data_IF_114725379012
#
_entry.id   IF_114725379012
#
_cell.length_a   1.000
_cell.length_b   1.000
_cell.length_c   1.000
_cell.angle_alpha   90.00
_cell.angle_beta   90.00
_cell.angle_gamma   90.00
#
_symmetry.space_group_name_H-M   'P 1'
#
loop_
_entity.id
_entity.type
_entity.pdbx_description
1 polymer ?
#
# COMPACT_ATOMS: atom_id res chain seq x y z
N UNK A 1 -37.30 11.46 1.62
CA UNK A 1 -35.84 12.18 0.50
C UNK A 1 -35.32 13.74 1.25
N UNK A 2 -35.09 13.32 2.68
CA UNK A 2 -34.88 15.11 3.28
C UNK A 2 -33.77 14.66 4.37
N UNK A 3 -33.20 14.12 4.60
CA UNK A 3 -32.00 13.84 5.30
C UNK A 3 -30.69 13.86 4.70
N UNK A 4 -30.80 13.69 3.43
CA UNK A 4 -29.37 13.82 3.16
C UNK A 4 -29.22 15.23 2.74
N UNK A 5 -29.97 16.26 2.55
CA UNK A 5 -30.29 17.70 1.98
C UNK A 5 -29.62 18.63 2.89
N UNK A 6 -29.68 18.61 4.44
CA UNK A 6 -29.24 18.79 5.58
C UNK A 6 -27.59 18.24 5.71
N UNK A 7 -27.25 17.69 5.64
CA UNK A 7 -25.28 17.05 5.68
C UNK A 7 -25.19 18.08 4.12
N UNK A 8 -25.43 18.44 3.31
CA UNK A 8 -24.89 19.51 2.18
C UNK A 8 -24.90 20.69 2.53
N UNK A 9 -25.76 21.36 3.20
CA UNK A 9 -25.67 22.92 3.52
C UNK A 9 -25.04 23.72 4.66
N UNK A 10 -24.06 22.49 5.24
CA UNK A 10 -22.45 22.78 5.48
C UNK A 10 -21.33 22.50 5.61
N UNK A 11 -20.63 23.67 5.14
CA UNK A 11 -19.28 23.77 4.30
C UNK A 11 -18.21 22.52 5.32
N UNK A 12 -17.69 21.80 4.91
CA UNK A 12 -17.13 20.73 5.62
C UNK A 12 -15.96 21.21 6.45
N UNK A 13 -16.13 20.86 7.58
CA UNK A 13 -15.60 21.57 8.73
C UNK A 13 -13.73 21.57 8.20
N UNK A 14 -13.07 22.73 8.73
CA UNK A 14 -11.92 22.65 8.52
C UNK A 14 -11.16 21.46 8.40
N UNK A 15 -11.19 20.74 10.15
CA UNK A 15 -11.19 19.07 10.10
C UNK A 15 -11.24 18.41 9.74
N UNK A 16 -12.65 17.98 8.16
CA UNK A 16 -12.29 17.59 7.51
C UNK A 16 -11.77 17.39 6.23
N UNK A 17 -11.47 18.77 5.96
CA UNK A 17 -10.62 19.21 4.49
C UNK A 17 -8.87 19.02 5.06
N UNK A 18 -8.20 19.27 6.58
CA UNK A 18 -7.35 19.12 6.66
C UNK A 18 -6.87 17.34 6.98
N UNK A 19 -8.00 16.55 7.23
CA UNK A 19 -7.82 15.31 7.89
C UNK A 19 -7.91 14.36 6.07
N UNK A 20 -8.45 15.05 4.78
CA UNK A 20 -9.04 14.83 3.73
C UNK A 20 -7.11 14.99 2.82
N UNK A 21 -7.03 16.24 3.32
CA UNK A 21 -5.63 16.56 2.62
C UNK A 21 -4.20 15.57 2.83
N UNK A 22 -4.39 15.29 4.27
CA UNK A 22 -3.40 14.81 5.11
C UNK A 22 -3.14 13.15 4.56
N UNK A 23 -4.62 12.82 4.38
CA UNK A 23 -5.06 11.25 4.15
C UNK A 23 -4.61 11.13 2.10
N UNK A 24 -5.01 12.32 1.67
CA UNK A 24 -4.65 12.36 0.22
C UNK A 24 -2.79 11.76 0.14
N UNK A 25 -2.22 13.14 0.46
CA UNK A 25 -0.50 13.18 0.76
C UNK A 25 0.11 11.81 1.35
N UNK A 26 -0.36 11.27 2.02
CA UNK A 26 -0.10 9.90 2.92
C UNK A 26 -0.59 9.05 2.12
N UNK A 27 -1.72 8.95 0.91
CA UNK A 27 -1.79 7.55 0.10
C UNK A 27 -0.88 7.85 -0.99
N UNK A 28 -1.02 9.02 -1.46
CA UNK A 28 0.62 9.13 -2.66
C UNK A 28 1.97 8.71 -2.67
N UNK A 29 2.48 8.83 -1.24
CA UNK A 29 3.93 8.22 -0.51
C UNK A 29 3.66 6.96 -0.54
N UNK A 30 3.00 6.96 0.25
CA UNK A 30 2.75 4.95 0.74
C UNK A 30 2.44 4.22 -0.94
N UNK A 31 1.23 5.10 -1.63
CA UNK A 31 1.19 4.18 -2.86
C UNK A 31 2.64 4.03 -3.44
N UNK A 32 3.38 4.83 -3.84
CA UNK A 32 4.57 4.93 -4.76
C UNK A 32 5.41 3.63 -3.81
N UNK A 33 5.66 3.88 -2.71
CA UNK A 33 6.62 2.76 -1.72
C UNK A 33 5.95 1.84 -2.32
N UNK A 34 4.69 1.10 -1.45
CA UNK A 34 4.24 0.16 -2.21
C UNK A 34 4.25 -0.72 -3.27
N UNK A 35 4.02 0.34 -4.24
CA UNK A 35 4.46 -0.29 -5.54
C UNK A 35 5.55 -0.35 -6.11
N UNK A 36 6.79 -0.09 -5.36
CA UNK A 36 8.14 0.06 -5.41
C UNK A 36 8.52 -1.55 -5.19
N UNK A 37 8.13 -1.54 -3.75
CA UNK A 37 7.94 -3.05 -2.85
C UNK A 37 7.95 -3.96 -3.59
N UNK A 38 5.92 -4.00 -4.19
CA UNK A 38 5.70 -5.02 -4.66
C UNK A 38 6.22 -5.60 -5.78
N UNK A 39 6.66 -4.79 -6.52
CA UNK A 39 7.28 -4.94 -7.91
C UNK A 39 8.81 -5.65 -7.46
N UNK A 40 9.28 -5.30 -6.47
CA UNK A 40 10.76 -6.20 -6.03
C UNK A 40 10.17 -7.47 -5.35
N UNK A 41 9.14 -7.80 -4.67
CA UNK A 41 8.65 -8.76 -4.00
C UNK A 41 8.54 -9.96 -5.37
N UNK A 42 7.96 -9.51 -6.57
CA UNK A 42 7.70 -10.37 -7.79
C UNK A 42 8.73 -10.60 -8.17
N UNK A 43 9.56 -9.62 -8.65
CA UNK A 43 11.33 -10.33 -9.54
C UNK A 43 12.03 -11.10 -8.30
N UNK A 44 12.13 -11.05 -7.20
CA UNK A 44 12.77 -11.74 -6.24
C UNK A 44 12.52 -13.31 -6.97
N UNK A 45 11.18 -13.11 -6.42
CA UNK A 45 10.31 -14.71 -6.73
C UNK A 45 11.04 -15.18 -8.59
N UNK A 46 11.20 -14.49 -9.35
CA UNK A 46 11.32 -15.07 -10.73
C UNK A 46 13.21 -15.89 -10.61
N UNK A 47 13.68 -14.81 -10.06
CA UNK A 47 15.27 -15.50 -9.46
C UNK A 47 15.44 -17.07 -8.76
N UNK A 48 14.78 -16.39 -7.97
CA UNK A 48 14.42 -17.85 -7.10
C UNK A 48 14.16 -18.94 -7.88
N UNK A 49 12.74 -18.71 -8.23
CA UNK A 49 12.56 -19.70 -9.33
C UNK A 49 13.43 -20.35 -10.53
N UNK A 50 13.84 -19.54 -11.46
CA UNK A 50 14.90 -19.55 -12.07
C UNK A 50 16.29 -20.47 -11.80
N UNK A 51 16.44 -19.50 -10.29
CA UNK A 51 17.62 -20.92 -9.55
C UNK A 51 17.47 -22.23 -9.64
N UNK A 52 15.99 -22.12 -9.01
CA UNK A 52 15.56 -23.93 -8.78
C UNK A 52 15.40 -24.69 -10.00
N UNK A 53 15.39 -24.00 -11.25
CA UNK A 53 15.25 -24.33 -12.79
C UNK A 53 16.77 -24.52 -13.38
N UNK A 54 17.25 -24.07 -12.90
CA UNK A 54 18.96 -24.15 -13.29
C UNK A 54 19.55 -25.60 -12.56
N UNK A 55 18.87 -26.16 -10.78
CA UNK A 55 19.60 -26.67 -10.14
C UNK A 55 19.04 -27.45 -10.40
N UNK A 56 17.44 -28.24 -11.27
CA UNK A 56 16.82 -29.04 -11.76
C UNK A 56 17.33 -29.86 -13.11
N UNK A 57 17.58 -28.53 -13.87
CA UNK A 57 18.43 -29.10 -16.05
C UNK A 57 19.35 -29.57 -14.95
N UNK A 58 20.30 -28.94 -14.02
CA UNK A 58 21.58 -29.72 -13.51
C UNK A 58 21.41 -31.18 -13.19
N UNK A 59 20.70 -31.39 -12.70
CA UNK A 59 20.06 -32.90 -12.27
C UNK A 59 19.94 -33.79 -13.21
N UNK A 60 18.86 -33.60 -14.33
CA UNK A 60 18.37 -34.05 -15.32
C UNK A 60 19.50 -34.28 -15.98
N UNK A 61 20.45 -33.54 -17.00
CA UNK A 61 20.89 -33.54 -18.13
C UNK A 61 21.71 -34.91 -17.88
N UNK A 62 22.44 -35.22 -16.91
CA UNK A 62 23.18 -36.45 -17.12
C UNK A 62 22.45 -37.71 -16.98
N UNK A 63 21.21 -37.78 -17.45
CA UNK A 63 20.35 -38.65 -16.63
C UNK A 63 19.30 -38.94 -18.37
N UNK A 64 19.06 -38.18 -18.76
CA UNK A 64 18.75 -38.15 -20.52
C UNK A 64 19.36 -39.13 -21.55
N UNK A 65 21.08 -38.97 -21.48
CA UNK A 65 21.77 -39.71 -22.48
C UNK A 65 21.55 -41.55 -21.84
N UNK A 66 21.08 -41.86 -21.10
CA UNK A 66 20.53 -42.95 -20.96
C UNK A 66 19.74 -43.56 -21.43
N UNK A 67 18.35 -42.92 -21.92
CA UNK A 67 17.15 -43.11 -22.69
C UNK A 67 15.80 -42.26 -22.26
N UNK A 68 15.04 -42.27 -22.75
CA UNK A 68 13.55 -41.45 -22.88
C UNK A 68 12.83 -42.26 -21.73
N UNK A 69 12.85 -43.44 -21.20
CA UNK A 69 12.16 -44.06 -20.89
C UNK A 69 11.58 -44.09 -19.28
N UNK A 70 12.60 -43.49 -18.39
CA UNK A 70 12.41 -42.75 -17.46
C UNK A 70 12.84 -42.01 -16.86
N UNK A 71 12.29 -40.69 -16.92
CA UNK A 71 13.20 -39.50 -16.55
C UNK A 71 13.06 -39.17 -14.78
N UNK A 72 13.99 -39.12 -14.37
CA UNK A 72 13.96 -39.56 -12.73
C UNK A 72 13.81 -38.17 -12.67
N UNK A 73 12.89 -38.08 -11.11
CA UNK A 73 12.13 -37.41 -10.88
C UNK A 73 13.52 -36.40 -9.72
N UNK A 74 13.92 -34.75 -9.70
CA UNK A 74 14.80 -34.36 -8.40
C UNK A 74 14.33 -34.95 -6.96
N UNK A 75 15.37 -34.93 -6.29
CA UNK A 75 15.18 -35.36 -4.90
C UNK A 75 14.56 -34.31 -4.11
N UNK A 76 14.84 -33.20 -4.56
CA UNK A 76 14.40 -31.66 -3.61
C UNK A 76 12.97 -30.70 -3.78
N UNK A 77 12.60 -31.15 -5.13
CA UNK A 77 11.80 -30.45 -6.21
C UNK A 77 10.60 -31.58 -6.80
N UNK A 78 9.49 -32.73 -6.37
CA UNK A 78 8.85 -33.27 -6.97
C UNK A 78 8.06 -32.59 -7.58
N UNK A 79 7.56 -31.11 -7.48
CA UNK A 79 6.43 -30.78 -8.25
C UNK A 79 7.25 -29.88 -10.02
N UNK A 80 8.59 -30.35 -10.16
CA UNK A 80 9.38 -29.92 -11.13
C UNK A 80 8.79 -31.40 -12.45
N UNK A 81 8.35 -30.42 -13.57
CA UNK A 81 7.69 -30.98 -14.77
C UNK A 81 9.19 -31.33 -15.55
N UNK A 82 9.91 -31.97 -16.06
CA UNK A 82 11.02 -32.30 -17.40
C UNK A 82 10.56 -32.89 -18.75
N UNK A 83 10.40 -32.48 -19.59
CA UNK A 83 9.96 -32.83 -21.08
C UNK A 83 11.51 -32.68 -21.86
N UNK A 84 11.79 -33.55 -21.83
CA UNK A 84 12.80 -34.32 -23.16
C UNK A 84 12.63 -34.48 -24.51
N UNK A 85 12.98 -33.86 -25.78
CA UNK A 85 12.42 -34.05 -26.83
C UNK A 85 13.63 -34.40 -27.77
N UNK A 86 13.61 -35.52 -28.82
CA UNK A 86 15.20 -36.20 -29.40
C UNK A 86 14.22 -36.52 -30.65
N UNK A 87 14.57 -36.36 -32.05
CA UNK A 87 14.16 -36.83 -32.63
C UNK A 87 13.02 -36.89 -33.03
N UNK A 88 11.94 -35.86 -32.90
CA UNK A 88 10.53 -35.99 -33.12
C UNK A 88 9.99 -37.37 -31.34
N UNK A 89 10.65 -37.85 -30.63
CA UNK A 89 9.94 -38.25 -29.58
C UNK A 89 9.84 -37.48 -28.14
N UNK A 90 9.21 -37.24 -27.55
CA UNK A 90 8.52 -36.40 -26.60
C UNK A 90 8.58 -37.53 -25.19
N UNK A 91 9.05 -37.34 -24.14
CA UNK A 91 9.24 -37.38 -22.85
C UNK A 91 8.82 -36.85 -22.07
N UNK A 92 8.16 -37.11 -20.79
CA UNK A 92 8.01 -36.43 -19.93
C UNK A 92 8.05 -37.37 -18.61
N UNK A 93 8.29 -36.73 -17.24
CA UNK A 93 8.87 -37.56 -16.55
C UNK A 93 7.13 -37.24 -15.47
N UNK A 94 6.35 -36.77 -16.29
CA UNK A 94 5.11 -36.49 -15.35
C UNK A 94 3.48 -36.31 -16.61
N UNK A 95 2.63 -36.08 -15.90
CA UNK A 95 1.40 -36.10 -17.08
C UNK A 95 0.93 -35.13 -17.87
N UNK A 96 2.47 -33.88 -17.69
CA UNK A 96 1.79 -32.88 -18.52
C UNK A 96 3.28 -32.77 -19.65
N UNK A 97 3.47 -32.24 -20.76
CA UNK A 97 4.24 -31.91 -21.73
C UNK A 97 4.30 -30.60 -21.85
N UNK A 98 5.23 -29.91 -21.53
CA UNK A 98 5.85 -28.73 -21.34
C UNK A 98 5.82 -28.42 -22.54
N UNK A 99 5.50 -27.28 -23.45
CA UNK A 99 5.52 -26.91 -24.98
C UNK A 99 7.08 -26.29 -25.46
N UNK A 100 7.18 -26.88 -26.88
CA UNK A 100 8.48 -26.36 -26.87
C UNK A 100 8.93 -25.24 -27.18
N UNK A 101 9.63 -24.34 -26.84
CA UNK A 101 9.74 -22.72 -26.30
C UNK A 101 11.33 -22.79 -26.84
N UNK A 102 11.61 -21.35 -27.02
CA UNK A 102 13.07 -21.01 -27.23
C UNK A 102 13.96 -21.45 -26.37
N UNK A 103 15.55 -21.58 -26.50
CA UNK A 103 16.58 -21.55 -25.29
C UNK A 103 16.41 -20.91 -24.75
N UNK A 104 16.71 -21.05 -23.49
CA UNK A 104 16.43 -19.94 -22.15
C UNK A 104 15.84 -19.87 -21.15
N UNK A 105 14.85 -18.97 -21.00
CA UNK A 105 13.48 -18.95 -19.86
C UNK A 105 12.26 -18.34 -20.48
N UNK A 106 11.34 -18.86 -20.32
CA UNK A 106 10.17 -18.85 -21.09
C UNK A 106 8.81 -18.87 -20.49
N UNK A 107 7.59 -18.24 -20.01
CA UNK A 107 6.29 -18.40 -19.33
C UNK A 107 6.11 -19.01 -20.73
N UNK A 108 4.74 -20.10 -20.00
CA UNK A 108 3.46 -20.66 -20.75
C UNK A 108 3.01 -21.13 -19.82
N UNK A 109 1.47 -21.61 -20.08
CA UNK A 109 0.28 -21.97 -19.48
C UNK A 109 0.31 -23.14 -20.25
N UNK A 110 -0.33 -24.26 -19.17
CA UNK A 110 -0.35 -25.33 -19.67
C UNK A 110 -1.81 -25.76 -19.10
N UNK A 111 -3.02 -26.09 -19.42
CA UNK A 111 -4.34 -26.54 -18.61
C UNK A 111 -4.77 -26.05 -17.83
N UNK A 112 -4.70 -24.32 -18.34
CA UNK A 112 -4.34 -23.02 -17.34
C UNK A 112 -3.59 -22.93 -15.82
N UNK A 113 -2.19 -23.74 -15.83
CA UNK A 113 -1.49 -23.93 -14.78
C UNK A 113 -0.48 -22.85 -15.65
N UNK A 114 -0.03 -21.64 -15.11
CA UNK A 114 1.19 -21.16 -15.78
C UNK A 114 2.44 -21.62 -14.85
N UNK A 115 3.38 -21.47 -16.16
CA UNK A 115 4.81 -22.21 -15.77
C UNK A 115 5.72 -21.46 -15.87
N UNK A 116 6.86 -21.24 -15.20
CA UNK A 116 8.20 -20.71 -15.69
C UNK A 116 9.14 -21.89 -16.47
N UNK A 117 9.24 -21.98 -17.67
CA UNK A 117 10.44 -23.28 -18.16
C UNK A 117 11.42 -22.60 -18.80
N UNK A 118 12.55 -23.60 -18.19
CA UNK A 118 14.16 -23.61 -18.49
C UNK A 118 14.13 -24.56 -19.61
N UNK A 119 14.37 -24.00 -21.30
CA UNK A 119 14.71 -24.64 -22.12
C UNK A 119 15.99 -24.73 -22.52
N UNK A 120 16.46 -26.14 -21.93
CA UNK A 120 18.55 -26.25 -22.71
C UNK A 120 18.52 -27.17 -23.82
N UNK A 121 19.23 -26.49 -24.84
CA UNK A 121 19.45 -27.72 -25.98
C UNK A 121 20.46 -28.36 -25.16
N UNK A 122 20.77 -29.81 -25.55
CA UNK A 122 22.10 -30.51 -25.20
C UNK A 122 22.36 -31.19 -26.39
N UNK A 123 23.72 -30.89 -26.98
CA UNK A 123 24.40 -31.16 -28.18
C UNK A 123 25.06 -32.64 -27.26
N UNK A 124 24.99 -33.55 -28.17
CA UNK A 124 26.07 -35.09 -27.84
C UNK A 124 25.12 -36.37 -28.07
N UNK A 125 25.24 -37.66 -28.68
CA UNK A 125 25.67 -37.67 -29.86
C UNK A 125 24.76 -36.94 -31.16
N UNK A 126 23.26 -37.14 -30.20
CA UNK A 126 22.15 -36.62 -31.06
C UNK A 126 21.44 -35.22 -30.18
N UNK A 127 20.89 -34.48 -31.49
CA UNK A 127 20.54 -32.78 -30.41
C UNK A 127 19.24 -33.22 -29.87
N UNK A 128 19.26 -32.77 -28.62
CA UNK A 128 18.04 -33.13 -27.80
C UNK A 128 17.94 -31.54 -26.83
N UNK A 129 16.33 -31.24 -26.57
CA UNK A 129 15.56 -29.93 -25.97
C UNK A 129 15.20 -30.68 -25.03
N UNK A 130 15.56 -30.32 -23.91
CA UNK A 130 14.72 -30.78 -22.97
C UNK A 130 14.25 -29.06 -22.28
N UNK A 131 12.99 -29.26 -21.69
CA UNK A 131 12.71 -28.41 -20.88
C UNK A 131 12.27 -28.70 -19.79
N UNK A 132 12.40 -27.73 -18.63
CA UNK A 132 12.37 -28.21 -17.02
C UNK A 132 10.97 -26.76 -16.64
N UNK A 133 10.48 -27.31 -16.49
CA UNK A 133 9.31 -26.37 -15.73
C UNK A 133 9.20 -26.47 -14.41
N UNK A 134 8.43 -25.21 -13.92
CA UNK A 134 7.94 -25.40 -12.53
C UNK A 134 6.91 -24.42 -12.50
N UNK A 135 6.11 -24.63 -11.49
CA UNK A 135 4.37 -23.78 -11.60
C UNK A 135 5.15 -22.70 -10.73
N UNK A 136 4.82 -21.61 -10.70
CA UNK A 136 4.52 -20.44 -9.58
C UNK A 136 4.01 -20.68 -8.40
N UNK A 137 3.24 -21.75 -8.13
CA UNK A 137 2.42 -22.69 -7.53
C UNK A 137 3.33 -23.08 -5.92
N UNK A 138 4.13 -23.89 -6.50
CA UNK A 138 5.49 -24.68 -5.96
C UNK A 138 5.76 -24.05 -4.28
N UNK A 139 5.20 -22.63 -4.46
CA UNK A 139 5.92 -22.29 -3.05
C UNK A 139 4.35 -21.02 -3.06
N UNK A 140 3.05 -21.63 -2.74
CA UNK A 140 1.78 -20.89 -2.56
C UNK A 140 1.79 -20.28 -1.26
N UNK A 141 1.95 -21.03 0.21
CA UNK A 141 1.83 -20.67 1.45
C UNK A 141 2.15 -19.30 1.59
N UNK A 142 3.17 -18.67 1.03
CA UNK A 142 3.68 -17.30 1.30
C UNK A 142 4.00 -16.22 0.92
N UNK A 143 3.46 -16.15 -0.08
CA UNK A 143 3.17 -14.92 -1.33
C UNK A 143 1.94 -14.52 -1.38
N UNK A 144 0.79 -14.98 -1.16
CA UNK A 144 0.02 -14.35 -0.63
C UNK A 144 -0.45 -13.44 0.47
N UNK A 145 0.12 -14.31 1.47
CA UNK A 145 0.89 -13.70 2.89
C UNK A 145 0.95 -12.21 2.56
N UNK A 146 1.87 -12.16 1.86
CA UNK A 146 3.34 -10.76 1.67
C UNK A 146 2.59 -10.20 1.07
N UNK A 147 1.90 -10.45 0.06
CA UNK A 147 1.09 -9.50 -0.44
C UNK A 147 -0.31 -8.62 0.16
N UNK A 148 -0.64 -9.24 0.91
CA UNK A 148 -2.27 -9.07 1.72
C UNK A 148 -0.75 -8.27 2.78
N UNK A 149 0.39 -8.72 3.41
CA UNK A 149 0.66 -7.99 4.54
C UNK A 149 1.12 -6.39 4.08
N UNK A 150 1.78 -6.39 2.68
CA UNK A 150 2.22 -5.14 2.35
C UNK A 150 0.84 -4.36 1.94
N UNK A 151 -0.27 -4.92 1.60
CA UNK A 151 -1.77 -3.79 1.09
C UNK A 151 -2.16 -3.48 2.96
N UNK A 152 -2.12 -4.63 3.78
CA UNK A 152 -2.57 -4.32 5.50
C UNK A 152 -1.85 -2.84 5.86
N UNK A 153 -0.37 -2.77 5.57
CA UNK A 153 0.50 -1.75 6.04
C UNK A 153 0.30 -0.48 5.25
N UNK A 154 -0.19 -0.83 3.99
CA UNK A 154 -0.24 0.64 3.44
C UNK A 154 -1.23 1.06 4.01
N UNK A 155 -2.67 0.46 4.20
CA UNK A 155 -3.96 0.97 4.25
C UNK A 155 -3.98 1.46 6.13
N UNK A 156 -3.06 0.71 6.50
CA UNK A 156 -2.66 1.03 8.10
C UNK A 156 -1.95 2.24 8.41
N UNK A 157 -1.08 3.08 7.18
CA UNK A 157 -0.06 3.57 7.32
C UNK A 157 -1.21 4.96 6.98
N UNK A 158 -1.86 4.75 5.58
CA UNK A 158 -2.68 5.92 5.06
C UNK A 158 -3.77 6.48 6.04
N UNK A 159 -4.23 5.15 7.05
CA UNK A 159 -5.36 5.95 8.04
C UNK A 159 -5.07 6.05 9.33
N UNK A 160 -3.73 5.93 9.76
CA UNK A 160 -2.86 6.11 10.56
C UNK A 160 -2.23 7.97 10.31
N UNK A 161 -1.88 8.29 9.37
CA UNK A 161 -1.96 9.81 8.72
C UNK A 161 -3.30 10.19 8.39
N UNK A 162 -4.06 9.94 8.17
CA UNK A 162 -5.26 11.16 8.54
C UNK A 162 -6.38 11.30 9.46
N UNK A 163 -5.66 10.27 10.47
CA UNK A 163 -6.70 9.95 11.98
C UNK A 163 -5.05 11.01 12.42
N UNK A 164 -4.04 10.87 12.45
CA UNK A 164 -2.85 12.33 13.07
C UNK A 164 -3.15 13.45 12.74
N UNK A 165 -3.77 13.84 11.17
CA UNK A 165 -4.06 15.29 10.59
C UNK A 165 -5.42 15.77 10.99
N UNK A 166 -6.38 14.52 11.22
CA UNK A 166 -7.09 15.30 11.84
C UNK A 166 -7.35 15.51 13.32
N UNK A 167 -6.73 14.92 14.19
CA UNK A 167 -6.20 15.03 15.40
C UNK A 167 -5.52 16.84 15.57
N UNK A 168 -4.38 16.40 14.89
CA UNK A 168 -3.77 18.08 14.62
C UNK A 168 -4.76 19.28 14.43
N UNK A 169 -5.20 18.77 13.46
CA UNK A 169 -6.67 19.99 13.33
C UNK A 169 -7.33 20.64 14.27
N UNK A 170 -7.94 19.05 15.01
CA UNK A 170 -8.77 19.55 16.19
C UNK A 170 -8.10 20.34 17.14
N UNK A 171 -6.87 20.08 17.56
CA UNK A 171 -6.26 20.38 18.19
C UNK A 171 -6.27 22.01 17.86
N UNK A 172 -5.73 22.32 16.79
CA UNK A 172 -5.43 23.94 15.88
C UNK A 172 -6.46 24.70 16.44
N UNK A 173 -7.54 24.30 15.78
CA UNK A 173 -9.25 24.89 15.29
C UNK A 173 -10.15 24.66 17.08
N UNK A 174 -9.49 24.02 17.66
CA UNK A 174 -10.26 24.03 19.46
C UNK A 174 -10.78 25.15 19.39
N UNK A 175 -9.50 25.68 19.94
CA UNK A 175 -8.95 27.41 20.74
C UNK A 175 -9.98 28.27 20.03
N UNK A 176 -9.35 28.62 18.70
CA UNK A 176 -10.41 29.72 17.83
C UNK A 176 -11.73 29.17 17.94
N UNK A 177 -12.44 28.54 17.52
CA UNK A 177 -13.99 27.99 17.92
C UNK A 177 -14.53 28.50 19.15
N UNK A 178 -13.36 28.13 20.21
CA UNK A 178 -14.12 28.58 21.53
C UNK A 178 -14.08 30.24 21.69
N UNK A 179 -12.84 30.60 21.13
CA UNK A 179 -12.89 32.18 21.40
C UNK A 179 -14.19 32.66 20.25
N UNK A 180 -14.21 32.03 19.07
CA UNK A 180 -15.13 33.06 18.31
C UNK A 180 -16.62 32.85 19.16
N UNK A 181 -17.07 31.74 19.29
CA UNK A 181 -18.33 31.76 20.50
C UNK A 181 -18.16 32.45 21.89
N UNK A 182 -17.24 33.13 22.62
CA UNK A 182 -17.19 33.69 23.76
C UNK A 182 -17.30 35.06 23.29
N UNK A 183 -16.72 35.42 21.91
CA UNK A 183 -17.18 36.87 21.46
C UNK A 183 -18.67 36.89 20.81
N UNK A 184 -19.13 35.88 20.45
CA UNK A 184 -20.57 35.97 20.05
C UNK A 184 -21.65 36.04 21.46
N UNK A 185 -21.67 35.62 22.04
CA UNK A 185 -22.25 35.60 23.60
C UNK A 185 -21.52 37.08 24.22
N UNK A 186 -20.78 37.59 23.71
CA UNK A 186 -20.94 39.08 24.41
C UNK A 186 -21.74 40.00 24.79
N UNK A 187 -22.52 39.88 25.39
CA UNK A 187 -23.50 40.98 25.75
C UNK A 187 -23.02 42.50 26.01
N UNK A 188 -23.45 43.35 24.69
CA UNK A 188 -23.07 44.78 25.17
C UNK A 188 -23.87 45.78 26.13
N UNK A 189 -24.47 44.77 26.81
CA UNK A 189 -25.30 45.42 27.88
C UNK A 189 -25.10 45.04 29.06
N UNK A 190 -24.20 44.10 29.10
CA UNK A 190 -24.15 43.25 30.21
C UNK A 190 -22.80 44.15 30.83
N UNK A 191 -22.39 42.73 31.72
CA UNK A 191 -20.93 43.03 32.37
C UNK A 191 -19.84 42.76 31.41
N UNK A 192 -18.66 43.11 31.83
CA UNK A 192 -17.47 42.99 31.38
C UNK A 192 -16.91 41.20 30.64
N UNK A 193 -16.72 41.16 29.63
CA UNK A 193 -16.89 39.97 29.11
C UNK A 193 -15.75 38.74 29.99
N UNK A 194 -15.69 37.69 30.22
CA UNK A 194 -14.61 37.24 30.96
C UNK A 194 -13.81 36.07 29.42
N UNK A 195 -12.64 36.84 28.92
CA UNK A 195 -12.39 35.77 27.92
C UNK A 195 -11.01 34.99 28.09
N UNK A 196 -11.48 33.72 28.65
CA UNK A 196 -10.14 33.01 29.02
C UNK A 196 -10.08 31.30 27.83
N UNK A 197 -9.01 31.79 26.89
CA UNK A 197 -9.08 30.53 25.99
C UNK A 197 -7.68 30.22 26.31
N UNK A 198 -7.57 28.65 26.24
CA UNK A 198 -6.25 27.57 26.70
C UNK A 198 -6.48 27.08 25.20
N UNK A 199 -4.90 26.58 24.95
CA UNK A 199 -4.49 26.49 23.78
C UNK A 199 -3.04 26.00 23.45
N UNK A 200 -2.96 26.05 22.05
CA UNK A 200 -2.47 26.63 20.85
C UNK A 200 -1.50 28.04 21.17
N UNK A 201 -0.39 28.52 21.64
CA UNK A 201 0.40 29.59 22.12
C UNK A 201 -0.42 30.85 21.71
N UNK A 202 -0.26 30.66 20.11
CA UNK A 202 -0.28 31.52 18.91
C UNK A 202 -1.99 31.86 19.14
N UNK A 203 -2.79 30.92 19.28
CA UNK A 203 -4.28 31.15 19.78
C UNK A 203 -4.50 31.83 20.66
N UNK A 204 -3.69 31.34 21.94
CA UNK A 204 -3.76 32.46 23.45
C UNK A 204 -3.50 33.76 23.23
N UNK A 205 -2.27 33.95 22.53
CA UNK A 205 -1.76 35.45 22.28
C UNK A 205 -3.04 36.23 21.19
N UNK A 206 -3.22 35.80 20.91
CA UNK A 206 -4.72 36.48 19.77
C UNK A 206 -5.85 36.30 20.59
N UNK A 207 -5.88 35.83 21.72
CA UNK A 207 -7.31 35.56 22.78
C UNK A 207 -6.54 37.41 23.61
N UNK A 208 -5.23 37.34 24.28
CA UNK A 208 -4.62 38.29 24.90
C UNK A 208 -4.68 39.63 24.21
N UNK A 209 -4.70 39.44 22.71
CA UNK A 209 -4.50 40.69 22.09
C UNK A 209 -6.44 41.46 22.16
N UNK A 210 -7.07 40.40 21.71
CA UNK A 210 -8.84 40.61 21.56
C UNK A 210 -9.63 41.16 23.03
N UNK A 211 -8.79 40.57 24.19
CA UNK A 211 -9.52 40.96 25.38
C UNK A 211 -8.53 42.34 25.83
N UNK A 212 -7.30 42.52 25.52
CA UNK A 212 -7.06 44.29 25.56
C UNK A 212 -8.09 45.10 24.75
N UNK A 213 -8.55 44.93 23.86
CA UNK A 213 -9.37 45.48 22.69
C UNK A 213 -10.94 45.97 23.53
N UNK A 214 -11.17 44.63 24.15
CA UNK A 214 -12.78 44.80 24.40
C UNK A 214 -12.24 45.16 25.83
N UNK A 215 -11.09 45.34 26.90
CA UNK A 215 -11.51 45.90 27.96
C UNK A 215 -11.35 47.70 28.07
N UNK A 216 -11.17 48.01 26.64
CA UNK A 216 -10.35 49.53 26.37
C UNK A 216 -12.03 49.87 25.96
N UNK A 217 -12.81 49.19 25.29
CA UNK A 217 -14.11 49.75 24.55
C UNK A 217 -14.84 49.57 26.02
N UNK A 218 -15.01 48.75 26.74
CA UNK A 218 -16.10 48.77 27.91
C UNK A 218 -15.46 49.92 29.04
N UNK A 219 -14.15 50.44 29.00
CA UNK A 219 -13.37 51.74 29.74
C UNK A 219 -14.07 52.68 29.03
N UNK A 220 -14.41 52.85 27.56
CA UNK A 220 -14.42 54.34 27.23
C UNK A 220 -16.15 53.99 27.43
N UNK A 221 -16.53 53.21 27.47
CA UNK A 221 -18.09 53.46 27.39
C UNK A 221 -18.24 53.97 28.86
N UNK A 222 -17.87 53.16 29.95
CA UNK A 222 -18.00 53.70 31.24
C UNK A 222 -17.73 54.85 31.77
N UNK A 223 -16.63 55.46 30.88
CA UNK A 223 -16.16 57.18 30.90
C UNK A 223 -17.55 57.73 30.11
N UNK A 224 -17.95 57.82 29.29
CA UNK A 224 -19.17 58.30 28.43
C UNK A 224 -20.15 58.20 29.46
N UNK A 225 -20.42 57.03 29.57
CA UNK A 225 -22.16 56.97 30.54
C UNK A 225 -21.41 57.51 31.57
N UNK A 226 -20.57 58.12 32.56
CA UNK A 226 -20.27 58.91 33.56
C UNK A 226 -20.33 60.45 33.57
N UNK A 227 -20.11 60.55 31.89
CA UNK A 227 -20.09 61.93 31.36
C UNK A 227 -21.85 62.22 31.18
N UNK A 228 -22.55 61.60 30.85
CA UNK A 228 -23.42 61.62 30.37
C UNK A 228 -24.97 61.78 31.72
N UNK A 229 -24.38 61.07 32.89
CA UNK A 229 -25.17 61.60 34.37
C UNK A 229 -24.62 62.42 34.91
#
# INVERSE_FOLDING_TARGET
MNTLARVFRRTPSLQSRVAFATGIAAAIVVGIVGTIVWIGITNDRKERLDRRLDEAAGFAIPFLPRGLDEIPRPPHDENVVITARRNGQVSSNSNVVLPELPVGYADTDVNGIRYRVRTVQIHMPDPMLVAVGATYDATIVDTNNLHRRVIALCAFAIGAAAVAGWALAAFAVRPLKRLAQQTRDIDPEGDAPHIDVRGATEAVEIADAVKGLVDRVWEEKGRTKAALA
#
